data_IF_259056410169
#
_entry.id   IF_259056410169
#
_cell.length_a   1.000
_cell.length_b   1.000
_cell.length_c   1.000
_cell.angle_alpha   90.00
_cell.angle_beta   90.00
_cell.angle_gamma   90.00
#
_symmetry.space_group_name_H-M   'P 1'
#
loop_
_entity.id
_entity.type
_entity.pdbx_description
1 polymer ?
#
# COMPACT_ATOMS: atom_id res chain seq x y z
N UNK A 1 -12.15 -11.97 -7.14
CA UNK A 1 -12.11 -10.33 -6.72
C UNK A 1 -11.95 -9.93 -4.90
N UNK A 2 -11.32 -9.37 -5.39
CA UNK A 2 -10.68 -8.15 -3.95
C UNK A 2 -11.50 -8.09 -2.85
N UNK A 3 -11.28 -8.29 -1.84
CA UNK A 3 -12.83 -8.22 -0.61
C UNK A 3 -11.78 -7.30 0.45
N UNK A 4 -10.16 -6.82 0.09
CA UNK A 4 -9.09 -6.51 1.04
C UNK A 4 -8.29 -5.96 0.76
N UNK A 5 -8.39 -4.35 0.72
CA UNK A 5 -7.60 -3.29 0.22
C UNK A 5 -6.32 -3.30 1.70
N UNK A 6 -5.21 -3.49 1.55
CA UNK A 6 -4.42 -2.72 2.62
C UNK A 6 -3.32 -2.03 1.91
N UNK A 7 -3.26 -0.98 2.65
CA UNK A 7 -2.30 0.49 2.47
C UNK A 7 -1.03 0.41 3.53
N UNK A 8 -0.07 0.27 2.90
CA UNK A 8 1.01 -0.25 3.77
C UNK A 8 2.11 1.32 4.33
N UNK A 9 2.55 1.34 5.59
CA UNK A 9 2.92 2.69 5.68
C UNK A 9 3.37 2.38 7.32
N UNK A 10 4.09 3.28 7.78
CA UNK A 10 4.51 3.60 8.92
C UNK A 10 3.57 4.54 10.13
N UNK A 11 3.10 3.85 11.15
CA UNK A 11 2.47 5.15 12.15
C UNK A 11 3.69 6.06 11.98
N UNK A 12 2.63 7.32 12.80
CA UNK A 12 3.84 8.08 13.43
C UNK A 12 3.80 9.64 12.80
N UNK A 13 3.90 10.75 13.07
CA UNK A 13 3.57 12.11 12.45
C UNK A 13 5.32 12.16 11.82
N UNK A 14 6.49 11.19 12.45
CA UNK A 14 7.37 11.53 11.63
C UNK A 14 7.44 11.14 10.16
N UNK A 15 7.14 9.78 9.58
CA UNK A 15 6.86 9.47 8.76
C UNK A 15 5.24 9.38 8.12
N UNK A 16 4.47 10.53 7.84
CA UNK A 16 3.39 10.92 7.61
C UNK A 16 3.61 11.09 5.72
N UNK A 17 4.78 11.73 5.38
CA UNK A 17 5.34 11.94 4.68
C UNK A 17 6.69 11.56 3.64
N UNK A 18 6.86 10.77 4.32
CA UNK A 18 7.92 9.66 3.53
C UNK A 18 7.70 8.99 2.53
N UNK A 19 8.73 8.65 1.99
CA UNK A 19 8.44 7.74 0.35
C UNK A 19 7.97 5.86 0.77
N UNK A 20 8.05 5.36 2.03
CA UNK A 20 7.54 4.58 2.40
C UNK A 20 6.09 4.40 2.83
N UNK A 21 5.81 5.62 3.17
CA UNK A 21 3.80 6.05 3.23
C UNK A 21 2.98 6.27 1.90
N UNK A 22 3.66 6.24 0.78
CA UNK A 22 2.89 6.09 -0.35
C UNK A 22 1.83 5.52 -0.14
N UNK A 23 1.38 4.33 0.10
CA UNK A 23 0.23 3.60 0.44
C UNK A 23 -0.49 3.84 1.47
N UNK A 24 -0.07 4.80 2.65
CA UNK A 24 -0.66 5.27 3.39
C UNK A 24 -1.39 6.77 2.98
N UNK A 25 -0.94 7.33 2.54
CA UNK A 25 -0.93 8.45 2.02
C UNK A 25 -2.20 8.34 0.34
N UNK A 26 -1.81 7.34 -0.18
CA UNK A 26 -3.73 6.65 -1.19
C UNK A 26 -4.69 6.71 -0.22
N UNK A 27 -4.25 5.97 0.80
CA UNK A 27 -5.37 5.67 1.43
C UNK A 27 -5.85 6.83 2.27
N UNK A 28 -5.14 7.67 2.50
CA UNK A 28 -5.84 8.87 2.99
C UNK A 28 -6.57 10.05 1.99
N UNK A 29 -5.95 9.80 1.10
CA UNK A 29 -6.52 10.33 -0.20
C UNK A 29 -8.23 9.96 -0.67
N UNK A 30 -8.22 8.56 -0.81
CA UNK A 30 -8.99 8.01 -1.04
C UNK A 30 -10.73 8.07 0.45
N UNK A 31 -10.14 7.83 1.21
CA UNK A 31 -10.75 7.89 2.87
C UNK A 31 -10.22 9.21 3.95
N UNK A 32 -10.36 10.49 2.95
CA UNK A 32 -9.99 11.31 4.02
C UNK A 32 -10.78 11.68 5.00
N UNK A 33 -12.57 11.66 4.84
CA UNK A 33 -13.18 12.23 5.47
C UNK A 33 -14.30 10.67 6.37
N UNK A 34 -13.32 9.91 6.25
CA UNK A 34 -14.06 8.57 6.45
C UNK A 34 -13.57 7.96 8.28
N UNK A 35 -14.68 7.58 9.07
CA UNK A 35 -14.60 7.14 10.23
C UNK A 35 -13.73 5.89 10.66
N UNK A 36 -12.90 5.81 10.98
CA UNK A 36 -11.97 4.60 11.12
C UNK A 36 -12.29 4.18 12.56
N UNK A 37 -12.32 2.58 12.20
CA UNK A 37 -12.23 1.77 13.33
C UNK A 37 -10.91 0.84 13.76
N UNK A 38 -10.20 0.90 15.54
CA UNK A 38 -9.73 0.31 15.68
C UNK A 38 -9.37 -1.59 15.50
N UNK A 39 -9.66 -2.37 14.56
CA UNK A 39 -9.31 -3.42 14.67
C UNK A 39 -7.86 -4.50 13.87
N UNK A 40 -7.52 -5.14 14.30
CA UNK A 40 -6.34 -6.13 13.71
C UNK A 40 -4.97 -5.42 13.69
N UNK A 41 -5.01 -4.56 14.66
CA UNK A 41 -3.89 -3.84 14.97
C UNK A 41 -3.75 -2.79 13.46
N UNK A 42 -4.52 -2.35 13.45
CA UNK A 42 -5.00 -1.06 11.97
C UNK A 42 -5.94 -0.31 12.83
N UNK A 43 -5.95 0.79 11.61
CA UNK A 43 -7.37 1.35 11.33
C UNK A 43 -8.17 0.56 10.38
N UNK A 44 -9.00 0.57 10.54
CA UNK A 44 -9.98 -0.59 9.74
C UNK A 44 -11.59 0.09 9.19
N UNK A 45 -11.92 0.06 8.11
CA UNK A 45 -13.25 0.78 7.81
C UNK A 45 -13.64 -0.31 6.21
N UNK A 46 -14.82 -0.34 6.19
CA UNK A 46 -15.70 -0.61 5.09
C UNK A 46 -16.17 0.03 3.89
N UNK A 47 -15.88 -0.52 2.95
CA UNK A 47 -16.51 0.12 1.12
C UNK A 47 -16.92 -0.36 0.76
N UNK A 48 -18.52 -0.65 0.72
CA UNK A 48 -19.46 -1.70 0.22
C UNK A 48 -19.06 -2.78 0.77
N UNK A 49 -18.27 -3.69 -0.10
CA UNK A 49 -18.15 -4.94 0.40
C UNK A 49 -16.42 -5.33 0.65
N UNK A 50 -15.72 -4.68 0.07
CA UNK A 50 -14.24 -3.85 0.31
C UNK A 50 -13.93 -3.77 1.96
N UNK A 51 -13.03 -4.29 1.95
CA UNK A 51 -12.50 -3.82 3.33
C UNK A 51 -11.64 -3.27 3.47
N UNK A 52 -11.17 -2.15 4.43
CA UNK A 52 -10.15 -1.44 3.98
C UNK A 52 -8.79 -1.65 5.18
N UNK A 53 -8.02 -1.59 5.38
CA UNK A 53 -7.24 -1.56 6.09
C UNK A 53 -5.75 -0.87 6.34
N UNK A 54 -5.52 -0.59 7.59
CA UNK A 54 -4.43 0.60 7.00
C UNK A 54 -3.62 0.45 8.52
N UNK A 55 -2.67 -0.45 8.36
CA UNK A 55 -2.16 -1.21 9.39
C UNK A 55 -1.38 -0.11 10.56
N UNK A 56 -0.78 -0.02 11.58
CA UNK A 56 -0.56 0.54 12.54
C UNK A 56 0.94 -0.13 13.44
N UNK A 57 1.10 -1.64 12.80
CA UNK A 57 2.54 -2.17 13.04
C UNK A 57 3.91 -1.70 12.84
N UNK A 58 3.81 -0.64 11.94
CA UNK A 58 5.25 -0.20 10.91
C UNK A 58 5.27 -1.34 9.78
N UNK A 59 5.91 -1.11 9.52
CA UNK A 59 6.38 -1.55 8.01
C UNK A 59 6.76 -3.39 8.02
N UNK A 60 7.61 -3.84 9.20
CA UNK A 60 8.09 -5.08 8.59
C UNK A 60 7.13 -5.45 9.62
N UNK A 61 6.08 -5.64 10.04
CA UNK A 61 4.96 -6.28 11.04
C UNK A 61 3.56 -6.16 10.17
N UNK A 62 3.52 -5.15 9.42
CA UNK A 62 2.15 -5.20 8.25
C UNK A 62 1.58 -6.96 8.56
N UNK A 63 2.57 -7.94 8.25
CA UNK A 63 1.53 -8.99 7.83
C UNK A 63 1.22 -9.88 9.50
N UNK A 64 1.49 -8.97 10.65
CA UNK A 64 0.46 -9.30 11.62
C UNK A 64 -1.23 -8.44 11.52
N UNK A 65 -1.15 -7.54 11.03
CA UNK A 65 -2.48 -6.94 10.76
C UNK A 65 -3.38 -7.39 9.88
N UNK A 66 -2.66 -8.04 8.76
CA UNK A 66 -2.98 -8.52 7.24
C UNK A 66 -3.62 -10.21 7.79
N UNK A 67 -2.74 -10.82 8.61
CA UNK A 67 -2.99 -12.28 8.88
C UNK A 67 -4.10 -12.30 9.56
N UNK A 68 -4.25 -11.56 10.61
CA UNK A 68 -5.48 -11.36 11.39
C UNK A 68 -6.37 -11.35 10.85
N UNK A 69 -6.47 -9.93 10.38
CA UNK A 69 -7.75 -9.45 9.18
C UNK A 69 -8.60 -10.91 8.06
N UNK A 70 -7.00 -11.49 7.37
CA UNK A 70 -7.52 -12.38 6.78
C UNK A 70 -8.17 -13.73 7.57
N UNK A 71 -7.79 -14.51 8.81
CA UNK A 71 -8.05 -14.98 9.64
C UNK A 71 -9.47 -14.91 9.91
N UNK A 72 -9.73 -13.78 10.27
CA UNK A 72 -11.20 -13.21 10.98
C UNK A 72 -12.53 -13.40 9.52
N UNK A 73 -12.01 -12.72 8.58
CA UNK A 73 -12.81 -12.99 7.23
C UNK A 73 -13.10 -14.14 6.63
N UNK A 74 -11.80 -15.20 6.90
CA UNK A 74 -11.47 -16.50 5.92
C UNK A 74 -11.09 -15.77 4.91
N UNK A 75 -10.48 -15.24 4.42
CA UNK A 75 -10.29 -14.68 3.14
C UNK A 75 -9.05 -15.27 2.61
N UNK A 76 -9.15 -15.44 1.10
CA UNK A 76 -7.86 -16.17 0.37
C UNK A 76 -6.61 -15.18 0.46
N UNK A 77 -5.22 -15.54 0.00
CA UNK A 77 -4.39 -14.37 -0.59
C UNK A 77 -4.63 -13.58 -1.42
N UNK A 78 -5.11 -14.22 -2.45
CA UNK A 78 -5.83 -14.08 -3.94
C UNK A 78 -6.76 -12.71 -3.93
N UNK A 79 -7.53 -12.77 -2.86
CA UNK A 79 -8.33 -12.12 -2.32
C UNK A 79 -8.32 -10.49 -1.54
N UNK A 80 -6.50 -10.31 -1.45
CA UNK A 80 -6.69 -9.45 -0.69
C UNK A 80 -5.32 -8.29 -2.23
N UNK A 81 -5.46 -7.25 -1.87
CA UNK A 81 -4.79 -6.12 -2.57
C UNK A 81 -3.68 -5.47 -1.72
N UNK A 82 -2.42 -5.88 -1.68
CA UNK A 82 -1.75 -4.54 -1.00
C UNK A 82 -1.02 -3.32 -2.00
N UNK A 83 -1.21 -2.19 -1.43
CA UNK A 83 -0.98 -1.41 -1.90
C UNK A 83 0.22 -0.42 -1.11
N UNK A 84 1.49 -0.22 -2.16
CA UNK A 84 3.05 -0.14 -1.38
C UNK A 84 3.87 1.04 -2.32
N UNK A 85 4.80 1.07 -1.76
CA UNK A 85 5.53 2.01 -2.56
C UNK A 85 6.61 1.28 -2.98
N UNK A 86 7.02 1.29 -4.32
CA UNK A 86 7.98 0.47 -5.62
C UNK A 86 9.34 1.14 -5.90
N UNK A 87 10.28 1.01 -5.56
CA UNK A 87 11.67 1.42 -6.19
C UNK A 87 11.66 1.25 -7.53
N UNK A 88 11.03 0.41 -8.03
CA UNK A 88 11.16 0.00 -9.43
C UNK A 88 10.40 0.51 -10.31
N UNK A 89 9.71 1.50 -10.21
CA UNK A 89 8.86 2.72 -10.86
C UNK A 89 9.03 3.86 -10.57
N UNK A 90 9.17 4.55 -11.60
CA UNK A 90 9.20 6.17 -11.38
C UNK A 90 8.24 6.92 -10.40
N UNK A 91 8.28 7.71 -10.08
CA UNK A 91 7.18 8.60 -9.83
C UNK A 91 6.72 9.18 -10.64
N UNK A 92 4.94 9.03 -10.29
CA UNK A 92 4.24 9.02 -11.66
C UNK A 92 3.33 8.02 -12.30
N UNK A 93 3.99 7.14 -11.69
CA UNK A 93 3.43 5.75 -12.06
C UNK A 93 2.81 4.62 -11.28
N UNK A 94 2.24 3.86 -11.31
CA UNK A 94 1.55 2.99 -10.75
C UNK A 94 0.96 1.72 -11.49
N UNK A 95 0.65 0.69 -10.79
CA UNK A 95 1.17 -0.72 -11.55
C UNK A 95 0.06 -1.58 -10.68
N UNK A 96 -1.07 -2.38 -11.09
CA UNK A 96 -1.94 -2.94 -10.31
C UNK A 96 -1.34 -4.33 -10.91
N UNK A 97 -0.80 -5.23 -10.24
CA UNK A 97 -0.52 -6.84 -10.91
C UNK A 97 -1.07 -8.18 -10.21
N UNK A 98 -0.91 -9.00 -9.99
CA UNK A 98 -1.18 -10.40 -9.19
C UNK A 98 -0.07 -10.93 -9.27
N UNK A 99 0.68 -11.10 -8.01
CA UNK A 99 1.90 -11.97 -6.93
C UNK A 99 3.02 -10.85 -7.68
N UNK A 100 3.77 -11.66 -7.75
CA UNK A 100 5.37 -10.79 -7.80
C UNK A 100 6.50 -11.49 -6.35
N UNK A 101 7.47 -11.08 -6.46
CA UNK A 101 8.55 -11.42 -5.21
C UNK A 101 8.63 -10.13 -4.80
N UNK A 102 9.45 -9.97 -3.26
CA UNK A 102 9.09 -8.99 -2.17
C UNK A 102 10.19 -8.27 -2.73
N UNK A 103 11.53 -8.03 -3.72
CA UNK A 103 12.37 -7.20 -4.22
C UNK A 103 12.89 -6.63 -2.93
N UNK A 104 13.00 -7.36 -1.32
CA UNK A 104 13.44 -6.41 -0.41
C UNK A 104 12.66 -5.72 0.47
N UNK A 105 11.29 -5.59 -0.09
CA UNK A 105 10.23 -4.54 0.63
C UNK A 105 9.72 -5.09 1.96
N UNK A 106 10.22 -5.05 2.95
CA UNK A 106 10.11 -5.47 4.25
C UNK A 106 8.55 -5.63 4.76
N UNK A 107 7.77 -4.64 4.39
CA UNK A 107 6.13 -5.18 4.46
C UNK A 107 5.13 -6.42 3.63
N UNK A 108 6.03 -6.51 2.19
CA UNK A 108 5.55 -7.25 1.26
C UNK A 108 6.28 -8.71 1.96
N UNK A 109 7.51 -8.61 2.52
CA UNK A 109 7.84 -10.22 3.25
C UNK A 109 6.95 -10.12 4.26
N UNK A 110 6.86 -9.30 5.45
CA UNK A 110 5.95 -9.62 6.18
C UNK A 110 4.80 -10.20 6.08
N UNK A 111 4.07 -9.79 5.06
CA UNK A 111 3.01 -10.21 4.70
C UNK A 111 3.26 -11.72 4.09
N UNK A 112 3.86 -11.45 3.13
CA UNK A 112 4.23 -13.14 2.23
C UNK A 112 4.74 -14.56 3.50
N UNK A 113 5.55 -14.01 4.41
CA UNK A 113 5.68 -14.45 5.60
C UNK A 113 4.67 -15.16 6.46
N UNK A 114 3.74 -14.20 6.53
CA UNK A 114 2.66 -14.60 7.80
C UNK A 114 1.47 -15.48 6.73
N UNK A 115 1.20 -14.78 6.11
CA UNK A 115 0.45 -15.69 4.82
C UNK A 115 0.46 -16.65 3.94
N UNK A 116 1.79 -17.21 4.30
CA UNK A 116 2.76 -18.73 3.47
C UNK A 116 2.38 -18.28 1.95
N UNK A 117 2.19 -17.02 1.34
CA UNK A 117 2.05 -17.19 -0.26
C UNK A 117 2.38 -15.84 -0.90
N UNK A 118 2.67 -15.33 -1.60
CA UNK A 118 3.13 -14.64 -2.59
C UNK A 118 2.23 -13.98 -3.89
N UNK A 119 0.98 -14.67 -3.67
CA UNK A 119 -0.26 -14.59 -4.79
C UNK A 119 -0.98 -13.52 -4.84
N UNK A 120 -0.89 -12.49 -3.97
CA UNK A 120 -2.01 -11.55 -3.32
C UNK A 120 -1.59 -10.45 -4.68
N UNK A 121 -2.73 -9.45 -4.45
CA UNK A 121 -3.40 -8.28 -5.87
C UNK A 121 -2.52 -7.53 -4.85
N UNK A 122 -1.02 -6.33 -5.92
CA UNK A 122 -0.29 -5.32 -5.64
C UNK A 122 -0.90 -4.04 -6.52
N UNK A 123 -0.80 -2.98 -5.60
CA UNK A 123 -0.70 -1.71 -6.16
C UNK A 123 0.54 -1.01 -5.84
N UNK A 124 1.46 -1.16 -7.13
CA UNK A 124 2.83 -0.53 -6.88
C UNK A 124 2.88 1.31 -7.39
N UNK A 125 3.03 1.91 -6.52
CA UNK A 125 3.28 2.91 -6.52
C UNK A 125 5.00 3.43 -6.42
N UNK A 126 4.81 3.89 -7.74
CA UNK A 126 6.34 4.46 -7.87
C UNK A 126 6.81 5.81 -6.83
N UNK A 127 8.29 5.53 -6.86
CA UNK A 127 8.62 6.64 -5.61
C UNK A 127 10.12 6.40 -6.36
N UNK A 128 10.68 6.12 -7.50
CA UNK A 128 11.87 6.15 -7.91
C UNK A 128 13.22 5.73 -7.00
N UNK A 129 14.20 5.54 -7.22
CA UNK A 129 15.42 5.11 -7.03
C UNK A 129 16.23 6.35 -6.66
N UNK A 130 16.93 6.17 -5.19
CA UNK A 130 18.35 6.76 -4.93
C UNK A 130 18.90 7.20 -6.24
N UNK A 131 19.78 7.76 -6.10
CA UNK A 131 20.78 8.22 -7.40
C UNK A 131 22.32 7.74 -6.82
N UNK A 132 22.22 7.99 -5.75
CA UNK A 132 23.56 7.99 -4.84
C UNK A 132 22.73 6.77 -3.37
N UNK A 133 23.42 6.25 -2.35
CA UNK A 133 23.40 5.54 -1.25
C UNK A 133 22.63 4.81 -1.04
N UNK A 134 21.76 4.45 0.34
CA UNK A 134 21.43 3.75 0.61
C UNK A 134 20.03 3.62 0.50
N UNK A 135 18.96 2.71 0.07
CA UNK A 135 17.83 2.68 -0.18
C UNK A 135 17.15 2.78 1.06
N UNK A 136 17.74 1.83 1.76
CA UNK A 136 16.46 2.57 3.55
C UNK A 136 16.64 3.45 3.88
N UNK A 137 17.63 4.72 3.64
CA UNK A 137 17.41 5.96 4.06
C UNK A 137 16.57 6.49 2.83
N UNK A 138 16.67 5.87 1.50
CA UNK A 138 15.73 7.22 0.85
C UNK A 138 13.90 6.46 0.86
N UNK A 139 13.86 5.49 1.36
CA UNK A 139 12.37 5.32 1.38
C UNK A 139 11.99 5.92 2.92
N UNK A 140 12.94 5.80 3.72
CA UNK A 140 11.92 6.96 5.23
C UNK A 140 12.34 8.78 4.85
N UNK A 141 12.85 8.60 3.63
CA UNK A 141 13.04 9.87 3.76
C UNK A 141 11.88 10.84 3.17
N UNK A 142 11.43 11.93 2.96
CA UNK A 142 10.04 12.58 3.15
C UNK A 142 10.02 12.76 1.15
N UNK A 143 9.09 12.62 0.63
CA UNK A 143 9.22 12.63 -0.72
C UNK A 143 9.04 14.91 -0.87
N UNK A 144 9.68 15.49 -2.26
CA UNK A 144 9.74 16.34 -1.95
C UNK A 144 8.70 16.99 -2.79
N UNK A 145 8.48 18.55 -2.89
CA UNK A 145 7.50 19.05 -2.96
C UNK A 145 6.80 19.20 -4.25
N UNK A 146 7.94 19.10 -5.01
CA UNK A 146 7.37 18.99 -6.51
C UNK A 146 6.97 17.12 -6.88
N UNK A 147 7.60 16.18 -6.54
CA UNK A 147 7.15 15.07 -6.34
C UNK A 147 5.73 15.01 -5.46
N UNK A 148 5.61 15.17 -4.29
CA UNK A 148 4.15 15.24 -4.02
C UNK A 148 2.98 15.61 -5.05
N UNK A 149 3.49 16.91 -5.57
CA UNK A 149 2.28 17.38 -6.62
C UNK A 149 2.36 16.48 -7.10
N UNK A 150 3.14 15.50 -8.03
CA UNK A 150 2.85 14.29 -9.03
C UNK A 150 2.73 13.24 -8.41
N UNK A 151 2.81 12.98 -7.32
CA UNK A 151 1.94 11.80 -6.53
C UNK A 151 0.52 12.18 -6.33
N UNK A 152 -0.05 13.54 -5.80
CA UNK A 152 -1.39 13.84 -5.92
C UNK A 152 -2.33 13.93 -6.60
N UNK A 153 -1.47 13.96 -7.98
CA UNK A 153 -2.14 13.65 -9.75
C UNK A 153 -2.57 12.60 -9.90
N UNK A 154 -1.50 11.90 -10.18
CA UNK A 154 -1.38 10.24 -9.41
C UNK A 154 -2.58 9.78 -9.26
N UNK A 155 -2.50 9.86 -7.93
CA UNK A 155 -3.66 9.24 -6.93
C UNK A 155 -5.39 9.89 -7.50
N UNK A 156 -5.28 10.95 -8.27
CA UNK A 156 -6.79 11.53 -8.77
C UNK A 156 -6.76 10.83 -9.80
N UNK A 157 -5.92 10.20 -10.70
CA UNK A 157 -6.00 8.91 -11.89
C UNK A 157 -7.12 7.85 -11.11
N UNK A 158 -5.89 7.21 -10.17
CA UNK A 158 -6.41 5.73 -9.78
C UNK A 158 -7.45 5.99 -8.91
N UNK A 159 -7.84 7.22 -8.22
CA UNK A 159 -9.52 7.66 -7.49
C UNK A 159 -10.33 6.80 -8.76
N UNK A 160 -10.28 7.73 -10.06
CA UNK A 160 -11.44 7.12 -10.91
C UNK A 160 -11.82 5.76 -11.30
N UNK A 161 -10.78 5.19 -10.68
CA UNK A 161 -10.69 3.63 -11.12
C UNK A 161 -11.14 2.18 -9.50
N UNK A 162 -11.23 3.55 -8.76
CA UNK A 162 -11.32 3.15 -7.22
C UNK A 162 -12.93 2.78 -6.80
N UNK A 163 -13.24 1.60 -6.65
CA UNK A 163 -12.33 0.28 -6.11
C UNK A 163 -11.81 -0.54 -7.34
N UNK A 164 -10.70 -0.49 -7.44
CA UNK A 164 -9.58 -1.37 -8.51
C UNK A 164 -10.37 -3.05 -8.55
N UNK A 165 -10.60 -3.36 -9.66
CA UNK A 165 -10.77 -4.80 -9.81
C UNK A 165 -9.50 -5.86 -10.13
N UNK A 166 -9.98 -7.28 -10.13
CA UNK A 166 -8.72 -8.02 -9.77
C UNK A 166 -7.73 -7.81 -11.71
N UNK A 167 -7.76 -7.16 -12.23
CA UNK A 167 -7.27 -7.01 -13.69
C UNK A 167 -5.72 -6.24 -13.74
N UNK A 168 -5.53 -6.77 -14.40
CA UNK A 168 -3.94 -5.65 -14.69
C UNK A 168 -4.25 -4.01 -15.10
N UNK A 169 -3.01 -3.44 -14.57
CA UNK A 169 -3.15 -2.28 -15.29
C UNK A 169 -2.35 -1.34 -14.78
N UNK A 170 -2.15 -0.08 -15.40
CA UNK A 170 -1.14 0.96 -15.28
C UNK A 170 -1.96 2.11 -15.47
N UNK A 171 -1.53 3.04 -13.95
CA UNK A 171 -2.17 4.11 -14.84
C UNK A 171 -0.44 5.15 -14.37
N UNK A 172 -0.42 6.13 -15.62
CA UNK A 172 0.93 6.96 -16.22
C UNK A 172 0.53 8.44 -16.08
N UNK A 173 1.07 9.41 -15.58
CA UNK A 173 0.91 10.48 -15.80
C UNK A 173 1.75 11.07 -17.18
#
# INVERSE_FOLDING_TARGET
MIKCAVFLGNPGKEYEKTRHNAGFLLCDYLYEASSWQSKFHAFYLTDGDLRILKPLTYMNLSGTSVSECASFFKLRSDEILVVHDDLELPIGEARLQKGGGTKGHNGIKSIRDRLGKENFMRLRIGIGKPVHGDTALYVTSPFREDEMITLTSLYGLIRRDWPVKSAEKVWKL
#
